data_IF_569826709257
#
_entry.id   IF_569826709257
#
_cell.length_a   1.000
_cell.length_b   1.000
_cell.length_c   1.000
_cell.angle_alpha   90.00
_cell.angle_beta   90.00
_cell.angle_gamma   90.00
#
_symmetry.space_group_name_H-M   'P 1'
#
loop_
_entity.id
_entity.type
_entity.pdbx_description
1 polymer ?
#
# COMPACT_ATOMS: atom_id res chain seq x y z
N UNK A 1 -25.97 -24.71 5.80
CA UNK A 1 -24.91 -24.21 6.17
C UNK A 1 -24.00 -23.88 4.98
N UNK A 2 -23.87 -22.93 4.61
CA UNK A 2 -22.64 -22.54 3.61
C UNK A 2 -21.17 -22.05 4.18
N UNK A 3 -20.59 -24.10 4.36
CA UNK A 3 -19.26 -23.61 4.50
C UNK A 3 -18.21 -23.41 2.77
N UNK A 4 -18.16 -21.79 3.12
CA UNK A 4 -17.24 -21.20 2.41
C UNK A 4 -15.89 -21.37 2.92
N UNK A 5 -15.05 -22.51 2.04
CA UNK A 5 -13.95 -22.49 2.52
C UNK A 5 -12.97 -21.29 2.22
N UNK A 6 -12.27 -21.16 3.58
CA UNK A 6 -11.25 -20.16 3.56
C UNK A 6 -10.29 -20.51 2.98
N UNK A 7 -10.39 -21.44 1.55
CA UNK A 7 -9.04 -21.44 0.92
C UNK A 7 -9.12 -20.43 -0.24
N UNK A 8 -7.83 -19.65 -0.34
CA UNK A 8 -6.56 -19.91 0.66
C UNK A 8 -6.28 -17.98 0.70
N UNK A 9 -6.03 -17.41 1.67
CA UNK A 9 -5.82 -15.67 1.81
C UNK A 9 -4.32 -15.88 2.65
N UNK A 10 -3.52 -17.41 2.47
CA UNK A 10 -2.39 -17.54 2.86
C UNK A 10 -1.28 -18.14 1.64
N UNK A 11 -1.91 -18.17 0.41
CA UNK A 11 -1.30 -18.60 -0.80
C UNK A 11 -0.39 -17.67 -1.42
N UNK A 12 1.01 -17.93 -0.50
CA UNK A 12 2.00 -16.91 -1.34
C UNK A 12 2.33 -16.10 -0.11
N UNK A 13 2.13 -15.99 1.36
CA UNK A 13 2.34 -15.46 2.83
C UNK A 13 3.69 -16.40 2.75
N UNK A 14 4.93 -16.05 3.53
CA UNK A 14 5.76 -16.13 4.08
C UNK A 14 5.75 -16.01 5.37
N UNK A 15 5.93 -17.17 6.22
CA UNK A 15 6.51 -16.94 7.85
C UNK A 15 7.75 -16.31 8.05
N UNK A 16 7.75 -15.04 8.87
CA UNK A 16 9.18 -14.41 9.40
C UNK A 16 9.26 -14.84 10.97
N UNK A 17 10.51 -15.59 11.54
CA UNK A 17 10.34 -15.95 12.86
C UNK A 17 11.12 -14.89 13.35
N UNK A 18 10.72 -15.18 14.74
CA UNK A 18 10.79 -13.57 15.84
C UNK A 18 11.99 -13.92 16.22
N UNK A 19 12.35 -12.76 16.24
CA UNK A 19 14.28 -12.45 16.76
C UNK A 19 15.01 -11.20 16.66
N UNK A 20 16.13 -11.01 17.18
CA UNK A 20 16.39 -9.83 17.07
C UNK A 20 17.03 -9.14 15.52
N UNK A 21 16.39 -7.74 15.01
CA UNK A 21 16.23 -7.92 13.83
C UNK A 21 17.51 -6.06 14.22
N UNK A 22 18.49 -5.42 13.06
CA UNK A 22 19.01 -4.30 12.36
C UNK A 22 17.81 -3.71 11.97
N UNK A 23 17.46 -2.91 11.91
CA UNK A 23 16.82 -1.90 10.97
C UNK A 23 17.55 -0.25 11.14
N UNK A 24 17.38 0.25 9.96
CA UNK A 24 17.84 1.69 9.86
C UNK A 24 19.43 1.53 8.50
N UNK A 25 20.18 2.44 8.46
CA UNK A 25 21.29 2.66 7.92
C UNK A 25 22.20 3.73 8.51
N UNK A 26 23.67 3.65 8.98
CA UNK A 26 24.56 4.73 8.87
C UNK A 26 25.23 5.43 8.15
N UNK A 27 24.93 4.31 6.39
CA UNK A 27 25.13 5.05 5.14
C UNK A 27 24.79 6.00 4.79
N UNK A 28 23.28 6.52 5.16
CA UNK A 28 22.53 7.78 4.23
C UNK A 28 21.94 8.30 5.61
N UNK A 29 22.32 9.59 5.42
CA UNK A 29 21.95 10.72 6.86
C UNK A 29 20.54 11.20 6.65
N UNK A 30 19.66 11.32 6.04
CA UNK A 30 18.49 10.87 5.97
C UNK A 30 17.62 9.64 6.35
N UNK A 31 18.11 8.39 6.53
CA UNK A 31 17.32 7.29 6.88
C UNK A 31 17.97 7.34 8.74
N UNK A 32 16.77 6.86 9.86
CA UNK A 32 17.23 6.76 11.06
C UNK A 32 18.49 5.55 11.02
N UNK A 33 19.04 5.88 12.14
CA UNK A 33 20.62 5.39 12.46
C UNK A 33 20.00 4.17 12.75
N UNK A 34 21.30 2.91 12.60
CA UNK A 34 20.72 1.63 13.08
C UNK A 34 20.74 1.08 14.32
N UNK A 35 19.24 0.92 14.65
CA UNK A 35 18.41 0.16 15.72
C UNK A 35 18.39 -1.20 15.67
N UNK A 36 18.72 -2.06 16.86
CA UNK A 36 18.26 -3.43 17.29
C UNK A 36 16.79 -2.94 17.93
N UNK A 37 15.97 -4.15 16.84
CA UNK A 37 14.46 -4.46 17.14
C UNK A 37 13.98 -5.71 17.09
N UNK A 38 13.71 -6.18 18.20
CA UNK A 38 13.04 -7.24 19.04
C UNK A 38 11.48 -7.29 17.70
N UNK A 39 11.25 -8.42 17.29
CA UNK A 39 10.29 -8.80 16.63
C UNK A 39 9.32 -9.68 16.31
N UNK A 40 7.93 -10.30 16.95
CA UNK A 40 7.49 -11.29 16.99
C UNK A 40 7.47 -12.26 15.94
N UNK A 41 7.04 -12.95 15.48
CA UNK A 41 6.76 -13.98 14.29
C UNK A 41 5.71 -13.23 13.96
N UNK A 42 5.78 -13.37 12.48
CA UNK A 42 4.57 -12.83 11.97
C UNK A 42 4.41 -13.39 10.13
N UNK A 43 3.49 -13.41 9.49
CA UNK A 43 3.37 -13.63 8.40
C UNK A 43 3.55 -12.44 6.85
N UNK A 44 3.96 -12.61 6.17
CA UNK A 44 3.75 -11.19 5.07
C UNK A 44 4.13 -11.58 3.73
N UNK A 45 3.30 -11.24 2.49
CA UNK A 45 2.52 -11.38 1.05
C UNK A 45 4.39 -11.35 1.02
N UNK A 46 4.63 -12.80 -0.32
CA UNK A 46 5.94 -12.69 -0.52
C UNK A 46 6.05 -11.92 -1.93
N UNK A 47 4.56 -11.20 -2.48
CA UNK A 47 4.63 -10.08 -3.37
C UNK A 47 3.70 -9.19 -2.99
N UNK A 48 3.97 -7.48 -3.43
CA UNK A 48 2.83 -7.01 -3.74
C UNK A 48 1.38 -7.20 -3.84
N UNK A 49 0.67 -6.95 -3.16
CA UNK A 49 -1.35 -6.94 -3.73
C UNK A 49 -1.18 -6.34 -5.14
N UNK A 50 -1.88 -7.25 -6.34
CA UNK A 50 -1.82 -7.18 -7.92
C UNK A 50 -3.11 -6.25 -8.13
N UNK A 51 -2.78 -5.76 -8.59
CA UNK A 51 -4.47 -4.69 -9.56
C UNK A 51 -5.65 -6.25 -9.34
N UNK A 52 -5.34 -7.38 -10.06
CA UNK A 52 -6.17 -8.55 -10.04
C UNK A 52 -6.72 -8.65 -8.57
N UNK A 53 -6.12 -8.75 -8.20
CA UNK A 53 -6.38 -9.14 -6.69
C UNK A 53 -7.45 -7.84 -5.72
N UNK A 54 -6.48 -7.09 -5.92
CA UNK A 54 -7.41 -5.63 -5.65
C UNK A 54 -9.02 -5.89 -6.04
N UNK A 55 -8.94 -5.85 -7.59
CA UNK A 55 -10.30 -5.52 -8.47
C UNK A 55 -10.91 -6.81 -7.65
N UNK A 56 -10.54 -8.07 -7.06
CA UNK A 56 -11.59 -8.94 -6.67
C UNK A 56 -12.10 -8.62 -5.38
N UNK A 57 -11.31 -7.73 -4.33
CA UNK A 57 -11.73 -7.31 -3.52
C UNK A 57 -12.85 -6.29 -3.24
N UNK A 58 -12.74 -5.21 -4.56
CA UNK A 58 -13.64 -4.29 -5.03
C UNK A 58 -14.47 -4.84 -5.26
N UNK A 59 -14.67 -5.75 -6.34
CA UNK A 59 -15.99 -6.77 -7.20
C UNK A 59 -16.84 -7.24 -5.75
N UNK A 60 -16.40 -7.95 -4.44
CA UNK A 60 -16.64 -8.53 -3.46
C UNK A 60 -17.19 -7.64 -2.29
N UNK A 61 -16.27 -6.41 -2.59
CA UNK A 61 -17.22 -5.30 -1.39
C UNK A 61 -17.74 -3.95 -1.62
N UNK A 62 -17.51 -3.78 -3.00
CA UNK A 62 -18.40 -2.52 -3.76
C UNK A 62 -17.01 -1.62 -2.85
N UNK A 63 -16.23 -1.61 -2.58
CA UNK A 63 -15.19 -0.90 -1.92
C UNK A 63 -14.75 0.33 -2.58
N UNK A 64 -14.71 1.29 -2.16
CA UNK A 64 -14.46 2.87 -2.94
C UNK A 64 -12.90 3.16 -2.20
N UNK A 65 -11.96 3.14 -2.86
CA UNK A 65 -10.77 3.95 -2.27
C UNK A 65 -10.75 5.56 -2.00
N UNK A 66 -10.05 6.31 -1.10
CA UNK A 66 -10.12 6.89 -0.27
C UNK A 66 -10.04 8.50 -1.72
N UNK A 67 -9.19 7.94 -2.33
CA UNK A 67 -8.94 8.96 -4.07
C UNK A 67 -9.93 9.10 -4.81
N UNK A 68 -11.01 7.95 -4.25
CA UNK A 68 -12.62 7.80 -5.46
C UNK A 68 -13.69 8.44 -4.11
N UNK A 69 -12.50 9.31 -3.40
CA UNK A 69 -14.16 10.02 -2.18
C UNK A 69 -13.58 11.23 -2.38
N UNK A 70 -14.20 12.37 -1.85
CA UNK A 70 -13.72 13.76 -1.70
C UNK A 70 -12.99 14.05 -0.37
N UNK A 71 -12.19 14.42 -0.75
CA UNK A 71 -10.44 14.80 0.41
C UNK A 71 -11.18 15.45 1.86
N UNK A 72 -10.64 14.64 2.79
CA UNK A 72 -11.32 14.66 4.04
C UNK A 72 -11.30 16.72 4.78
N UNK A 73 -11.59 17.00 5.21
CA UNK A 73 -11.42 18.76 5.49
C UNK A 73 -11.28 18.66 6.87
N UNK A 74 -10.52 17.31 7.33
CA UNK A 74 -10.15 17.42 8.70
C UNK A 74 -8.78 17.07 8.68
N UNK A 75 -8.49 16.35 7.07
CA UNK A 75 -7.20 16.00 6.63
C UNK A 75 -6.58 17.38 5.99
N UNK A 76 -7.27 17.88 5.40
CA UNK A 76 -7.16 18.74 4.19
C UNK A 76 -7.79 19.89 4.64
N UNK A 77 -7.47 20.95 5.37
CA UNK A 77 -8.45 21.76 6.22
C UNK A 77 -7.85 23.30 5.45
N UNK A 78 -7.15 23.12 4.53
CA UNK A 78 -6.31 24.43 3.80
C UNK A 78 -6.58 23.70 1.99
N UNK A 79 -6.89 22.58 1.85
CA UNK A 79 -7.70 22.26 0.63
C UNK A 79 -8.84 23.58 -0.18
N UNK A 80 -8.51 24.44 -1.22
CA UNK A 80 -9.85 24.85 -1.98
C UNK A 80 -10.86 24.20 -2.23
N UNK A 81 -12.29 24.61 -2.34
CA UNK A 81 -12.99 23.45 -2.56
C UNK A 81 -13.11 23.25 -3.83
N UNK A 82 -13.10 24.20 -4.89
CA UNK A 82 -12.47 23.72 -6.23
C UNK A 82 -11.07 22.29 -6.57
N UNK A 83 -10.54 21.92 -5.79
CA UNK A 83 -9.66 21.06 -5.68
C UNK A 83 -10.53 19.76 -4.92
N UNK A 84 -11.50 20.19 -4.13
CA UNK A 84 -12.09 18.94 -3.15
C UNK A 84 -12.78 18.22 -4.21
N UNK A 85 -12.31 17.63 -5.46
CA UNK A 85 -12.70 16.32 -6.00
C UNK A 85 -12.02 15.31 -6.14
N UNK A 86 -12.53 13.55 -6.18
CA UNK A 86 -12.41 12.87 -6.34
C UNK A 86 -11.41 12.66 -7.34
N UNK A 87 -10.21 12.68 -7.64
CA UNK A 87 -9.02 12.23 -8.27
C UNK A 87 -7.98 11.44 -8.33
N UNK A 88 -7.32 10.58 -8.87
CA UNK A 88 -6.44 9.69 -8.97
C UNK A 88 -5.47 10.59 -9.84
N UNK A 89 -4.42 10.91 -9.37
CA UNK A 89 -2.96 11.85 -9.64
C UNK A 89 -2.52 10.62 -10.69
N UNK A 90 -2.62 10.17 -11.92
CA UNK A 90 -1.86 9.21 -12.74
C UNK A 90 -0.49 10.35 -12.97
N UNK A 91 0.74 9.21 -12.95
CA UNK A 91 1.71 10.19 -13.44
C UNK A 91 2.29 9.16 -15.00
N UNK A 92 1.17 10.29 -15.85
CA UNK A 92 1.83 9.25 -17.07
C UNK A 92 3.28 10.16 -17.51
N UNK A 93 3.76 9.20 -17.92
CA UNK A 93 5.39 9.22 -18.58
C UNK A 93 5.15 10.06 -19.62
N UNK A 94 5.84 11.15 -19.53
CA UNK A 94 5.98 12.55 -20.86
C UNK A 94 6.77 11.44 -22.10
N UNK A 95 5.66 11.46 -22.88
CA UNK A 95 6.58 11.25 -24.62
C UNK A 95 6.93 12.51 -24.77
N UNK A 96 8.13 12.58 -24.36
CA UNK A 96 9.29 13.33 -24.98
C UNK A 96 9.44 13.23 -26.29
N UNK A 97 8.24 13.34 -27.78
CA UNK A 97 9.25 13.01 -28.87
C UNK A 97 10.19 13.83 -29.68
N UNK A 98 11.30 13.42 -28.83
CA UNK A 98 12.56 13.94 -29.56
C UNK A 98 12.64 13.55 -31.33
N UNK A 99 12.38 14.88 -31.77
CA UNK A 99 12.64 14.90 -33.42
C UNK A 99 14.34 15.82 -33.14
N UNK A 100 15.19 14.97 -33.87
CA UNK A 100 16.88 15.83 -33.60
C UNK A 100 16.49 16.52 -34.21
#
# INVERSE_FOLDING_TARGET
>A
MVSSSMSDCRDGMISIPAGDYQVGSDRFTRRKRLRQVSIASFEIDQAPVTNAEFQQFVDATGYRTVSERPPDPTLYPDLPPEEQIPESVVFCRLHHSGSQ
#
